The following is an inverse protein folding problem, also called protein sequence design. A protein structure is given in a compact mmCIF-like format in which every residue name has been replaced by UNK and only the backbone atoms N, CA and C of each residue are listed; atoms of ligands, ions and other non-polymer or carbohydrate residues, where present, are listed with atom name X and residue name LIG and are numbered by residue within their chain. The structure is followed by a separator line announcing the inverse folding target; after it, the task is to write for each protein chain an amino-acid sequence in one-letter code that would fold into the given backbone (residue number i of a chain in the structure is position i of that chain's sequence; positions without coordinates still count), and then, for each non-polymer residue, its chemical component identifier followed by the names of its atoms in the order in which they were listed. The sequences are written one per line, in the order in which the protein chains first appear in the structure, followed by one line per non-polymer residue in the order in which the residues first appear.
data_IF_656850410198
#
_entry.id   IF_656850410198
#
_cell.length_a   1.000
_cell.length_b   1.000
_cell.length_c   1.000
_cell.angle_alpha   90.00
_cell.angle_beta   90.00
_cell.angle_gamma   90.00
#
_symmetry.space_group_name_H-M   'P 1'
#
loop_
_entity.id
_entity.type
_entity.pdbx_description
1 polymer ?
#
# COMPACT_ATOMS: atom_id res chain seq x y z
N UNK A 1 -15.02 41.70 -35.88
CA UNK A 1 -14.28 40.54 -35.61
C UNK A 1 -13.17 40.79 -34.30
N UNK A 2 -12.83 41.91 -33.84
CA UNK A 2 -12.07 42.03 -32.62
C UNK A 2 -12.61 41.18 -31.22
N UNK A 3 -14.25 41.30 -30.78
CA UNK A 3 -14.32 41.39 -29.97
C UNK A 3 -14.25 40.08 -29.15
N UNK A 4 -14.30 39.09 -29.91
CA UNK A 4 -13.93 37.48 -29.84
C UNK A 4 -12.74 36.63 -29.33
N UNK A 5 -12.04 37.87 -30.15
CA UNK A 5 -10.40 37.34 -29.78
C UNK A 5 -9.69 38.22 -28.12
N UNK A 6 -10.22 39.29 -28.09
CA UNK A 6 -10.09 40.00 -26.58
C UNK A 6 -10.52 38.89 -25.76
N UNK A 7 -11.92 38.35 -25.70
CA UNK A 7 -12.34 37.76 -24.58
C UNK A 7 -11.75 36.42 -24.74
N UNK A 8 -11.12 35.61 -25.78
CA UNK A 8 -10.21 34.34 -25.29
C UNK A 8 -9.10 34.70 -24.77
N UNK A 9 -8.12 35.58 -25.03
CA UNK A 9 -7.04 36.05 -24.62
C UNK A 9 -6.97 36.83 -22.84
N UNK A 10 -8.42 37.20 -22.71
CA UNK A 10 -8.42 37.42 -21.15
C UNK A 10 -9.04 35.77 -20.37
N UNK A 11 -9.56 35.22 -20.92
CA UNK A 11 -10.03 33.90 -20.70
C UNK A 11 -8.82 33.05 -20.38
N UNK A 12 -7.91 33.00 -21.15
CA UNK A 12 -6.64 32.07 -21.04
C UNK A 12 -5.75 33.00 -20.03
N UNK A 13 -5.38 34.28 -19.59
CA UNK A 13 -4.58 35.06 -18.75
C UNK A 13 -5.09 34.17 -17.19
N UNK A 14 -6.65 34.87 -17.11
CA UNK A 14 -7.25 34.73 -15.81
C UNK A 14 -6.90 32.63 -15.91
N UNK A 15 -7.29 31.71 -16.90
CA UNK A 15 -7.11 30.50 -16.47
C UNK A 15 -5.71 29.72 -15.72
N UNK A 16 -4.70 30.58 -16.56
CA UNK A 16 -3.07 30.76 -16.08
C UNK A 16 -3.11 31.53 -14.73
N UNK A 17 -3.72 32.34 -14.40
CA UNK A 17 -3.43 32.80 -13.29
C UNK A 17 -4.16 32.36 -11.84
N UNK A 18 -5.30 31.87 -12.44
CA UNK A 18 -5.69 30.69 -11.11
C UNK A 18 -5.00 29.25 -11.16
N UNK A 19 -4.20 28.80 -12.42
CA UNK A 19 -3.46 27.71 -12.15
C UNK A 19 -2.52 27.91 -11.17
N UNK A 20 -1.51 29.35 -11.45
CA UNK A 20 -0.38 29.79 -10.93
C UNK A 20 -0.87 29.83 -9.30
N UNK A 21 -1.80 30.37 -8.98
CA UNK A 21 -2.38 30.80 -7.88
C UNK A 21 -2.53 28.91 -6.78
N UNK A 22 -2.87 28.09 -7.82
CA UNK A 22 -3.23 26.89 -7.12
C UNK A 22 -2.13 25.75 -6.62
N UNK A 23 -1.20 26.39 -8.03
CA UNK A 23 0.37 25.46 -7.80
C UNK A 23 1.52 26.12 -6.75
N UNK A 24 0.92 27.66 -6.77
CA UNK A 24 1.72 28.05 -5.20
C UNK A 24 1.29 27.88 -4.00
N UNK A 25 -0.05 27.53 -3.68
CA UNK A 25 -0.74 27.22 -2.66
C UNK A 25 -0.47 25.96 -2.23
N UNK A 26 0.27 25.02 -3.34
CA UNK A 26 0.58 23.89 -2.93
C UNK A 26 1.61 23.71 -2.65
N UNK A 27 3.00 24.08 -3.45
CA UNK A 27 3.94 24.43 -2.60
C UNK A 27 4.18 25.04 -1.45
N UNK A 28 3.34 26.05 -1.31
CA UNK A 28 3.29 26.33 0.11
C UNK A 28 2.79 25.44 1.20
N UNK A 29 1.91 24.64 0.87
CA UNK A 29 1.76 23.97 1.88
C UNK A 29 2.21 22.24 1.75
N UNK A 30 3.06 22.04 0.75
CA UNK A 30 3.19 20.72 0.67
C UNK A 30 5.30 20.33 0.62
N UNK A 31 5.22 21.77 -0.10
CA UNK A 31 6.75 21.87 -0.47
C UNK A 31 7.60 21.09 0.50
N UNK A 32 7.27 22.09 1.50
CA UNK A 32 8.52 21.34 2.92
C UNK A 32 9.14 20.23 3.28
N UNK A 33 6.97 19.35 3.49
CA UNK A 33 7.19 17.81 3.58
C UNK A 33 7.67 17.10 2.36
N UNK A 34 7.33 17.29 1.04
CA UNK A 34 8.07 16.67 0.19
C UNK A 34 9.50 16.72 0.28
N UNK A 35 10.23 17.80 0.34
CA UNK A 35 11.96 18.03 0.58
C UNK A 35 12.20 17.22 1.57
N UNK A 36 11.70 17.37 2.55
CA UNK A 36 12.28 16.53 3.76
C UNK A 36 12.42 15.17 3.26
N UNK A 37 11.18 14.51 2.54
CA UNK A 37 10.65 13.34 2.06
C UNK A 37 12.21 12.82 0.88
N UNK A 38 12.32 14.34 -0.11
CA UNK A 38 13.49 13.71 -0.81
C UNK A 38 14.54 13.41 -0.13
N UNK A 39 14.96 14.50 1.01
CA UNK A 39 15.82 14.64 1.47
C UNK A 39 16.84 13.06 2.51
N UNK A 40 15.32 12.73 2.62
CA UNK A 40 16.04 11.07 3.11
C UNK A 40 16.06 10.23 1.93
N UNK A 41 15.03 10.36 1.06
CA UNK A 41 15.05 9.14 -0.08
C UNK A 41 16.40 9.12 -1.25
N UNK A 42 17.25 10.26 -1.58
CA UNK A 42 18.06 10.57 -1.79
C UNK A 42 19.18 9.50 -1.39
N UNK A 43 19.60 9.98 0.03
CA UNK A 43 20.70 8.95 0.83
C UNK A 43 20.39 7.55 0.90
N UNK A 44 18.79 7.21 1.29
CA UNK A 44 18.23 5.95 1.09
C UNK A 44 18.59 5.01 -0.11
N UNK A 45 18.65 5.99 -1.43
CA UNK A 45 18.72 4.99 -2.40
C UNK A 45 20.22 5.11 -3.14
N UNK A 46 21.19 5.69 -2.84
CA UNK A 46 22.86 5.63 -2.73
C UNK A 46 22.68 4.56 -1.28
N UNK A 47 22.69 4.61 -0.40
CA UNK A 47 22.75 3.37 0.49
C UNK A 47 22.23 2.36 0.28
N UNK A 48 21.31 2.14 -0.37
CA UNK A 48 20.52 1.25 -1.14
C UNK A 48 20.95 0.01 -2.10
N UNK A 49 22.25 1.15 -2.90
CA UNK A 49 23.02 0.75 -3.95
C UNK A 49 24.31 -0.16 -3.60
N UNK A 50 24.53 0.37 -2.14
CA UNK A 50 26.03 0.54 -1.84
C UNK A 50 25.56 -1.11 -1.05
N UNK A 51 24.36 -1.31 -0.13
CA UNK A 51 24.23 -2.42 0.42
C UNK A 51 22.94 -3.03 0.04
N UNK A 52 22.66 -3.52 -0.89
CA UNK A 52 21.17 -4.40 -1.53
C UNK A 52 20.67 -5.16 -0.45
N UNK A 53 21.15 -5.76 -0.08
CA UNK A 53 20.96 -6.77 1.22
C UNK A 53 19.72 -5.96 2.12
N UNK A 54 19.86 -4.72 2.44
CA UNK A 54 18.77 -4.15 2.99
C UNK A 54 17.74 -3.21 2.07
N UNK A 55 18.87 -2.60 1.31
CA UNK A 55 17.41 -1.82 0.10
C UNK A 55 17.26 -0.94 0.33
N UNK A 56 17.49 0.39 -0.48
CA UNK A 56 17.35 1.83 -0.42
C UNK A 56 15.72 1.77 0.33
N UNK A 57 14.11 1.13 0.02
CA UNK A 57 13.13 1.30 0.95
C UNK A 57 12.89 1.13 2.22
N UNK A 58 13.91 0.10 2.70
CA UNK A 58 13.97 -0.25 4.34
C UNK A 58 15.20 1.15 4.82
N UNK A 59 16.39 1.30 4.17
CA UNK A 59 17.06 2.52 4.66
C UNK A 59 15.95 3.59 4.86
N UNK A 60 15.34 4.14 3.81
CA UNK A 60 13.99 4.37 3.80
C UNK A 60 13.13 5.00 4.79
N UNK A 61 13.02 4.30 5.04
CA UNK A 61 11.93 3.72 6.34
C UNK A 61 12.62 4.65 7.79
N UNK A 62 13.74 3.47 7.74
CA UNK A 62 14.62 3.34 9.00
C UNK A 62 14.73 4.45 9.31
N UNK A 63 15.12 5.29 8.29
CA UNK A 63 16.12 6.56 8.61
C UNK A 63 14.64 7.60 8.74
N UNK A 64 13.57 7.51 8.26
CA UNK A 64 12.34 8.46 8.45
C UNK A 64 11.62 7.89 10.36
N UNK A 65 11.67 6.56 10.52
CA UNK A 65 11.54 6.63 11.95
C UNK A 65 12.36 7.05 12.98
N UNK A 66 13.82 6.99 12.80
CA UNK A 66 14.82 7.72 13.76
C UNK A 66 14.58 8.82 13.57
N UNK A 67 14.33 9.82 12.13
CA UNK A 67 13.99 10.81 12.44
C UNK A 67 12.97 11.82 13.08
N UNK A 68 11.98 10.34 13.12
CA UNK A 68 10.48 11.54 13.82
C UNK A 68 10.67 11.00 15.42
N UNK A 69 11.84 10.26 16.06
CA UNK A 69 12.34 10.11 17.38
C UNK A 69 12.79 11.73 18.19
N UNK A 70 13.23 12.23 17.42
CA UNK A 70 13.70 13.50 17.88
C UNK A 70 13.22 14.86 17.09
N UNK A 71 11.77 14.57 15.95
CA UNK A 71 11.28 15.87 15.49
C UNK A 71 9.29 15.25 15.52
N UNK A 72 9.48 15.67 16.55
CA UNK A 72 8.14 14.99 16.90
C UNK A 72 6.56 16.28 16.21
N UNK A 73 6.76 17.36 16.52
CA UNK A 73 6.44 18.61 15.84
C UNK A 73 6.87 18.89 14.16
N UNK A 74 6.40 18.16 13.41
CA UNK A 74 6.30 18.73 12.19
C UNK A 74 6.22 19.74 11.33
N UNK A 75 5.22 20.35 11.89
CA UNK A 75 4.35 21.87 11.20
C UNK A 75 3.97 21.59 10.53
N UNK A 76 4.46 22.39 9.19
CA UNK A 76 4.57 23.07 8.06
C UNK A 76 4.82 21.99 6.94
N UNK A 77 5.53 20.57 7.25
CA UNK A 77 6.10 19.78 6.95
C UNK A 77 5.13 18.28 6.46
N UNK A 78 4.22 18.45 7.85
CA UNK A 78 3.47 17.37 8.02
C UNK A 78 2.48 16.79 6.96
N UNK A 79 1.93 18.02 6.45
CA UNK A 79 0.96 17.95 5.22
C UNK A 79 1.71 17.01 3.84
N UNK A 80 2.48 17.80 3.95
CA UNK A 80 3.53 17.26 2.46
C UNK A 80 4.08 16.03 2.54
N UNK A 81 4.60 15.58 3.86
CA UNK A 81 4.57 14.19 4.44
C UNK A 81 3.27 13.55 4.19
N UNK A 82 2.30 13.52 4.66
CA UNK A 82 1.12 12.81 4.62
C UNK A 82 0.84 12.45 2.94
N UNK A 83 1.16 13.91 2.27
CA UNK A 83 0.30 13.50 0.71
C UNK A 83 1.64 12.72 0.17
N UNK A 84 2.97 12.96 0.51
CA UNK A 84 4.56 12.29 -0.09
C UNK A 84 3.70 10.69 0.23
N UNK A 85 3.31 10.17 1.12
CA UNK A 85 3.21 8.58 1.57
C UNK A 85 2.15 7.86 1.03
N UNK A 86 1.19 9.16 0.38
CA UNK A 86 -0.52 8.42 -0.14
C UNK A 86 -0.37 8.65 -1.73
N UNK A 87 0.20 9.73 -2.24
CA UNK A 87 0.11 9.98 -3.52
C UNK A 87 1.43 9.42 -4.38
N UNK A 88 2.68 10.09 -3.72
CA UNK A 88 3.57 9.52 -4.86
C UNK A 88 3.85 7.84 -4.40
N UNK A 89 3.13 7.36 -3.55
CA UNK A 89 3.03 5.53 -3.73
C UNK A 89 2.31 5.05 -4.44
N UNK A 90 0.73 6.53 -4.78
CA UNK A 90 0.09 5.91 -5.53
C UNK A 90 0.32 5.94 -7.08
N UNK A 91 1.25 6.99 -7.28
CA UNK A 91 2.03 7.37 -8.99
C UNK A 91 2.90 6.31 -8.56
N UNK A 92 3.71 5.89 -8.35
CA UNK A 92 4.43 4.83 -8.39
C UNK A 92 4.09 3.30 -8.60
N UNK A 93 3.47 3.04 -8.59
CA UNK A 93 2.65 2.06 -8.48
C UNK A 93 1.85 2.03 -9.92
N UNK A 94 1.17 3.53 -10.29
CA UNK A 94 0.87 3.47 -11.39
C UNK A 94 1.88 3.13 -12.49
N UNK A 95 2.72 3.94 -12.31
CA UNK A 95 4.26 3.82 -13.08
C UNK A 95 4.96 2.71 -13.50
N UNK A 96 5.05 2.04 -12.06
CA UNK A 96 5.06 0.60 -12.57
C UNK A 96 4.12 -0.36 -13.52
N UNK A 97 2.78 0.05 -13.75
CA UNK A 97 2.06 -0.58 -14.68
C UNK A 97 2.65 -0.49 -16.10
N UNK A 98 3.09 0.26 -16.40
CA UNK A 98 3.85 1.23 -17.48
C UNK A 98 5.10 0.06 -17.74
N UNK A 99 5.24 -0.77 -17.25
CA UNK A 99 6.35 -1.96 -17.55
C UNK A 99 5.83 -3.26 -17.30
N UNK A 100 4.16 -3.78 -17.50
CA UNK A 100 3.92 -4.78 -17.12
C UNK A 100 2.58 -5.17 -18.50
N UNK A 101 2.65 -6.46 -19.19
CA UNK A 101 1.54 -6.63 -19.72
C UNK A 101 0.65 -7.54 -18.65
N UNK A 102 -0.70 -6.90 -19.86
CA UNK A 102 -2.16 -7.05 -18.78
C UNK A 102 -2.08 -9.07 -18.71
N UNK A 103 -1.81 -9.71 -19.71
CA UNK A 103 -1.75 -11.08 -19.31
C UNK A 103 -0.75 -11.63 -18.35
N UNK A 104 -0.10 -10.62 -18.41
CA UNK A 104 0.53 -11.51 -16.98
C UNK A 104 0.05 -11.15 -15.56
N UNK A 105 -0.33 -9.95 -16.02
CA UNK A 105 -1.56 -9.28 -14.71
C UNK A 105 -2.34 -10.30 -14.05
N UNK A 106 -3.52 -11.32 -15.64
CA UNK A 106 -4.20 -11.31 -14.91
C UNK A 106 -3.90 -13.01 -14.75
N UNK A 107 -2.92 -13.55 -15.41
CA UNK A 107 -2.55 -15.04 -14.82
C UNK A 107 -1.97 -14.88 -13.25
N UNK A 108 -1.07 -14.17 -13.22
CA UNK A 108 -0.80 -14.07 -11.39
C UNK A 108 -2.21 -13.53 -10.63
N UNK A 109 -2.95 -12.72 -10.93
CA UNK A 109 -4.18 -12.59 -10.17
C UNK A 109 -4.87 -13.97 -10.40
N UNK A 110 -5.00 -14.76 -11.19
CA UNK A 110 -5.57 -16.29 -11.10
C UNK A 110 -4.99 -17.47 -10.60
N UNK A 111 -3.35 -16.93 -10.44
CA UNK A 111 -2.60 -18.40 -9.37
C UNK A 111 -2.64 -17.87 -7.97
N UNK A 112 -3.10 -16.31 -7.74
CA UNK A 112 -2.45 -16.08 -6.51
C UNK A 112 -4.13 -16.07 -5.59
N UNK A 113 -4.97 -15.87 -6.49
CA UNK A 113 -6.92 -16.37 -5.51
C UNK A 113 -6.76 -16.73 -4.68
N UNK A 114 -6.50 -18.87 -5.05
CA UNK A 114 -6.78 -19.55 -3.77
C UNK A 114 -6.01 -18.82 -2.29
N UNK A 115 -4.68 -18.70 -2.98
CA UNK A 115 -4.39 -18.10 -1.48
C UNK A 115 -4.37 -16.78 -1.13
N UNK A 116 -5.26 -15.97 -1.91
CA UNK A 116 -5.71 -14.34 -1.51
C UNK A 116 -7.02 -15.34 -0.78
N UNK A 117 -7.62 -16.11 -1.19
CA UNK A 117 -9.30 -16.56 -0.21
C UNK A 117 -8.27 -17.03 0.81
N UNK A 118 -7.72 -18.29 1.38
CA UNK A 118 -7.78 -18.38 2.23
C UNK A 118 -6.65 -17.65 2.88
N UNK A 119 -5.95 -16.46 3.12
CA UNK A 119 -5.54 -15.44 3.94
C UNK A 119 -6.40 -14.36 4.37
N UNK A 120 -7.32 -14.39 3.76
CA UNK A 120 -8.74 -13.28 4.15
C UNK A 120 -9.37 -14.18 4.74
N UNK A 121 -9.95 -14.91 4.69
CA UNK A 121 -10.92 -16.06 5.46
C UNK A 121 -9.67 -16.55 6.84
N UNK A 122 -8.39 -16.51 6.57
CA UNK A 122 -7.69 -16.97 8.17
C UNK A 122 -8.05 -15.58 8.58
N UNK A 123 -7.56 -14.79 8.29
CA UNK A 123 -7.46 -13.42 9.17
C UNK A 123 -8.99 -13.10 10.18
N UNK A 124 -10.34 -13.30 9.22
CA UNK A 124 -11.10 -12.93 9.92
C UNK A 124 -11.96 -14.14 10.62
N UNK A 125 -11.61 -15.27 10.43
CA UNK A 125 -11.44 -16.06 11.76
C UNK A 125 -10.62 -16.35 13.04
N UNK A 126 -9.34 -15.72 12.37
CA UNK A 126 -8.51 -15.70 13.74
C UNK A 126 -9.27 -14.17 14.77
N UNK A 127 -9.15 -13.46 13.92
CA UNK A 127 -9.95 -11.67 14.07
C UNK A 127 -11.22 -12.03 15.08
N UNK A 128 -12.45 -12.98 14.73
CA UNK A 128 -13.42 -13.60 15.12
C UNK A 128 -13.39 -14.74 16.84
N UNK A 129 -12.19 -15.44 16.45
CA UNK A 129 -11.95 -16.02 17.42
C UNK A 129 -11.12 -15.32 18.84
N UNK A 130 -10.73 -14.40 18.65
CA UNK A 130 -9.95 -13.50 19.58
C UNK A 130 -10.47 -12.81 20.22
N UNK A 131 -11.67 -12.10 19.32
CA UNK A 131 -12.48 -11.12 19.81
C UNK A 131 -13.30 -11.95 21.09
N UNK A 132 -13.96 -12.95 20.60
CA UNK A 132 -14.27 -13.91 21.91
C UNK A 132 -13.52 -14.46 22.89
N UNK A 133 -12.82 -15.04 23.07
CA UNK A 133 -11.82 -15.52 23.59
C UNK A 133 -11.13 -14.23 24.96
N UNK A 134 -10.83 -13.24 24.05
CA UNK A 134 -10.08 -12.43 24.61
C UNK A 134 -11.04 -10.73 25.12
N UNK A 135 -12.14 -11.20 24.48
CA UNK A 135 -13.21 -10.33 25.05
C UNK A 135 -13.23 -8.51 24.75
N UNK A 136 -12.15 -8.81 23.38
CA UNK A 136 -11.96 -7.41 22.81
C UNK A 136 -13.19 -6.34 22.08
N UNK A 137 -13.09 -5.41 22.03
CA UNK A 137 -14.64 -4.72 21.38
C UNK A 137 -15.02 -5.58 19.77
N UNK A 138 -15.76 -5.56 19.74
CA UNK A 138 -16.12 -5.68 18.49
C UNK A 138 -15.76 -5.21 17.55
N UNK A 139 -16.00 -4.09 17.38
CA UNK A 139 -15.46 -3.10 16.18
C UNK A 139 -14.23 -3.19 16.35
N UNK A 140 -13.31 -2.51 17.43
CA UNK A 140 -11.93 -3.44 17.01
C UNK A 140 -11.06 -4.61 16.57
N UNK A 141 -12.25 -5.69 16.58
CA UNK A 141 -11.44 -6.69 16.45
C UNK A 141 -11.80 -7.22 14.90
N UNK A 142 -13.19 -6.40 14.67
CA UNK A 142 -13.57 -6.44 13.53
C UNK A 142 -12.65 -5.69 12.03
N UNK A 143 -12.48 -4.25 12.72
CA UNK A 143 -11.15 -3.80 11.87
C UNK A 143 -9.99 -4.07 11.98
N UNK A 144 -9.53 -5.04 12.95
CA UNK A 144 -8.39 -5.56 12.51
C UNK A 144 -7.97 -6.47 11.96
N UNK A 145 -9.20 -7.19 11.94
CA UNK A 145 -9.27 -8.38 10.75
C UNK A 145 -9.58 -8.46 9.81
N UNK A 146 -10.44 -7.42 9.30
CA UNK A 146 -10.99 -6.69 7.81
C UNK A 146 -9.26 -6.12 7.41
N UNK A 147 -8.92 -5.28 8.00
CA UNK A 147 -7.75 -4.40 7.65
C UNK A 147 -6.40 -5.19 7.36
N UNK A 148 -6.30 -6.42 8.24
CA UNK A 148 -5.24 -7.66 7.94
C UNK A 148 -5.31 -8.27 7.31
N UNK A 149 -6.65 -8.75 6.38
CA UNK A 149 -7.47 -9.40 5.60
C UNK A 149 -7.26 -9.08 4.06
N UNK A 150 -7.51 -7.38 4.22
CA UNK A 150 -7.00 -7.05 2.66
C UNK A 150 -6.00 -5.80 2.32
N UNK A 151 -6.37 -4.33 2.93
CA UNK A 151 -5.33 -3.96 2.33
C UNK A 151 -5.35 -2.55 3.25
N UNK A 152 -4.84 -2.99 4.48
CA UNK A 152 -4.34 -2.25 5.72
C UNK A 152 -5.34 -1.11 6.41
N UNK A 153 -5.01 0.17 6.36
CA UNK A 153 -5.88 0.91 6.70
C UNK A 153 -6.32 1.46 5.89
N UNK A 154 -6.81 1.38 4.45
CA UNK A 154 -7.76 1.52 3.66
C UNK A 154 -9.03 0.76 3.84
N UNK A 155 -8.61 -0.42 3.77
CA UNK A 155 -9.50 -1.35 4.32
C UNK A 155 -10.76 -1.37 6.18
N UNK A 156 -9.51 -0.54 6.86
CA UNK A 156 -10.26 0.37 7.93
C UNK A 156 -10.95 0.99 7.65
N UNK A 157 -10.62 2.32 6.94
CA UNK A 157 -11.20 3.25 6.33
C UNK A 157 -12.53 3.11 5.92
N UNK A 158 -12.78 2.20 4.89
CA UNK A 158 -13.97 2.23 4.37
C UNK A 158 -14.87 0.81 4.88
N UNK A 159 -14.45 0.38 6.20
CA UNK A 159 -14.87 -0.33 7.17
C UNK A 159 -15.88 0.38 7.95
N UNK A 160 -15.44 0.98 9.02
CA UNK A 160 -15.32 1.91 10.10
C UNK A 160 -16.79 2.45 9.88
N UNK A 161 -16.86 3.11 8.50
CA UNK A 161 -18.47 3.95 8.84
C UNK A 161 -19.38 2.90 8.25
N UNK A 162 -19.91 1.68 8.03
CA UNK A 162 -20.18 0.47 8.08
C UNK A 162 -20.59 -0.08 9.13
N UNK A 163 -19.59 -0.36 9.62
CA UNK A 163 -19.73 -0.85 11.45
C UNK A 163 -20.08 0.30 12.24
N UNK A 164 -20.32 1.61 12.15
CA UNK A 164 -20.51 2.52 12.70
C UNK A 164 -19.35 2.81 14.13
N UNK A 165 -17.91 2.34 13.97
CA UNK A 165 -16.90 2.71 14.44
C UNK A 165 -16.97 3.91 14.55
N UNK A 166 -15.67 4.01 15.84
CA UNK A 166 -16.11 5.79 16.25
C UNK A 166 -14.51 5.77 15.56
N UNK A 167 -13.82 7.06 15.60
CA UNK A 167 -12.59 7.69 14.94
C UNK A 167 -11.55 6.70 15.73
N UNK A 168 -11.47 6.69 17.30
CA UNK A 168 -10.60 6.26 17.89
C UNK A 168 -10.62 4.12 17.76
N UNK A 169 -11.35 3.80 17.96
CA UNK A 169 -11.47 2.23 17.46
C UNK A 169 -10.78 2.58 16.09
N UNK A 170 -11.04 3.13 15.22
CA UNK A 170 -10.30 3.41 14.01
C UNK A 170 -9.04 3.44 13.83
N UNK A 171 -8.74 4.44 14.27
CA UNK A 171 -6.71 5.06 14.39
C UNK A 171 -6.75 3.70 15.47
N UNK A 172 -6.97 3.13 16.17
CA UNK A 172 -6.31 2.27 16.81
C UNK A 172 -5.90 0.85 16.39
N UNK A 173 -7.22 0.72 15.25
CA UNK A 173 -7.07 -0.68 14.26
C UNK A 173 -5.56 -0.68 13.07
N UNK A 174 -5.88 0.77 13.02
CA UNK A 174 -5.14 1.42 11.84
C UNK A 174 -3.29 1.21 12.22
N UNK A 175 -3.56 1.78 14.17
CA UNK A 175 -2.09 1.69 14.07
C UNK A 175 -1.23 0.30 14.30
N UNK A 176 -2.08 -0.65 14.98
CA UNK A 176 -1.81 -1.87 15.03
C UNK A 176 -1.30 -2.79 13.75
N UNK A 177 -2.13 -2.58 12.73
CA UNK A 177 -1.72 -3.21 11.23
C UNK A 177 -0.70 -2.33 10.88
N UNK A 178 -0.73 -0.95 10.96
CA UNK A 178 0.53 -0.09 10.61
C UNK A 178 2.09 -1.18 11.00
N UNK A 179 1.87 -1.11 12.11
CA UNK A 179 3.28 -1.78 13.06
C UNK A 179 3.53 -3.08 12.21
N UNK A 180 2.80 -3.74 12.32
CA UNK A 180 2.97 -5.13 11.80
C UNK A 180 3.36 -5.03 10.25
N UNK A 181 2.88 -3.92 9.70
CA UNK A 181 3.27 -3.91 8.14
C UNK A 181 4.80 -3.12 8.01
N UNK A 182 5.31 -2.58 8.92
CA UNK A 182 6.78 -2.31 9.07
C UNK A 182 7.38 -3.60 9.21
N UNK A 183 7.14 -3.96 10.49
CA UNK A 183 8.26 -5.03 10.69
C UNK A 183 8.01 -6.01 9.35
N UNK A 184 6.84 -6.33 8.76
CA UNK A 184 6.85 -7.17 7.61
C UNK A 184 7.76 -6.81 6.50
N UNK A 185 7.96 -5.34 5.94
CA UNK A 185 8.49 -5.22 5.03
C UNK A 185 10.20 -5.11 5.61
N UNK A 186 10.60 -4.68 6.88
CA UNK A 186 11.72 -5.21 7.16
C UNK A 186 12.21 -7.06 7.20
N UNK A 187 11.09 -7.74 8.47
CA UNK A 187 11.47 -9.24 8.41
C UNK A 187 10.86 -9.78 7.22
N UNK A 188 10.33 -9.94 6.32
CA UNK A 188 10.12 -10.44 5.34
C UNK A 188 11.30 -10.94 4.50
N UNK A 189 11.93 -10.47 3.79
CA UNK A 189 13.05 -10.73 3.12
C UNK A 189 14.31 -11.39 3.84
N UNK A 190 14.37 -11.05 5.07
CA UNK A 190 15.12 -12.11 5.39
C UNK A 190 14.60 -13.32 5.89
N UNK A 191 13.07 -13.34 6.45
CA UNK A 191 12.77 -14.73 6.67
C UNK A 191 12.01 -15.70 5.01
N UNK A 192 12.13 -14.71 3.91
CA UNK A 192 12.24 -15.17 2.75
C UNK A 192 13.46 -15.71 2.26
N UNK A 193 14.67 -15.26 2.38
CA UNK A 193 15.81 -16.32 2.20
C UNK A 193 16.08 -16.87 3.59
N UNK A 194 15.77 -17.05 4.60
CA UNK A 194 16.20 -18.19 6.04
C UNK A 194 15.59 -19.62 5.71
N UNK A 195 14.21 -19.23 4.99
CA UNK A 195 13.65 -20.24 4.71
C UNK A 195 13.90 -20.97 2.95
N UNK A 196 14.71 -20.46 2.37
CA UNK A 196 15.11 -20.65 1.48
C UNK A 196 14.34 -20.69 -0.09
N UNK A 197 13.27 -19.39 0.22
CA UNK A 197 12.80 -19.17 -1.32
C UNK A 197 13.71 -18.82 -2.48
N UNK A 198 13.06 -19.64 -3.45
CA UNK A 198 14.05 -19.36 -4.95
C UNK A 198 14.09 -17.42 -5.26
N UNK A 199 15.87 -17.35 -5.14
CA UNK A 199 16.31 -16.14 -5.55
C UNK A 199 16.62 -15.89 -6.91
N UNK A 200 16.10 -16.14 -7.89
CA UNK A 200 16.81 -16.27 -9.18
C UNK A 200 15.44 -15.76 -10.06
N UNK A 201 14.39 -15.68 -9.65
CA UNK A 201 13.18 -15.37 -10.21
C UNK A 201 12.11 -14.50 -9.85
N UNK A 202 12.44 -14.08 -8.13
CA UNK A 202 11.16 -13.56 -7.23
C UNK A 202 9.96 -13.93 -7.65
N UNK A 203 9.21 -15.07 -8.28
CA UNK A 203 8.03 -15.23 -8.25
C UNK A 203 7.22 -15.51 -6.67
N UNK A 204 8.19 -16.49 -6.28
CA UNK A 204 7.59 -17.07 -4.79
C UNK A 204 7.65 -15.83 -3.71
N UNK A 205 8.83 -15.40 -3.81
CA UNK A 205 8.45 -14.14 -2.83
C UNK A 205 7.82 -13.16 -3.21
N UNK A 206 7.34 -12.80 -4.09
CA UNK A 206 6.34 -12.07 -4.83
C UNK A 206 5.21 -12.33 -4.38
N UNK A 207 4.64 -13.19 -4.74
CA UNK A 207 3.11 -13.84 -4.07
C UNK A 207 3.21 -13.85 -2.92
N UNK A 208 4.46 -14.41 -1.56
CA UNK A 208 4.43 -14.26 -0.02
C UNK A 208 3.87 -12.72 0.09
N UNK A 209 4.99 -11.96 -0.45
CA UNK A 209 4.89 -10.45 -0.17
C UNK A 209 3.96 -10.01 -0.19
N UNK A 210 2.93 -10.10 -1.18
CA UNK A 210 1.67 -9.68 -1.98
C UNK A 210 0.60 -9.88 -0.61
N UNK A 211 0.83 -11.67 -0.51
CA UNK A 211 -0.47 -12.21 -0.19
C UNK A 211 -0.60 -12.03 1.73
N UNK A 212 0.61 -12.02 1.74
CA UNK A 212 1.15 -11.81 3.64
C UNK A 212 1.18 -10.50 4.39
N UNK A 213 1.79 -9.72 3.46
CA UNK A 213 2.08 -8.24 4.11
C UNK A 213 0.56 -7.34 3.60
N UNK A 214 0.51 -6.61 4.83
CA UNK A 214 -1.39 -6.10 4.87
C UNK A 214 -1.36 -4.79 3.77
N UNK A 215 -0.95 -4.05 3.61
CA UNK A 215 -0.18 -2.63 3.11
C UNK A 215 0.75 -2.56 1.91
N UNK A 216 -0.16 -1.73 0.93
CA UNK A 216 0.65 -1.91 -0.38
C UNK A 216 2.05 -1.17 -0.74
N UNK A 217 2.10 -0.39 0.39
CA UNK A 217 3.69 0.40 0.54
C UNK A 217 4.32 -0.74 1.30
N UNK A 218 4.00 -1.67 2.49
CA UNK A 218 4.85 -2.27 2.88
C UNK A 218 5.15 -3.85 1.56
N UNK A 219 4.16 -4.14 1.17
CA UNK A 219 4.37 -5.03 -0.12
C UNK A 219 5.54 -4.74 -1.11
N UNK A 220 5.63 -3.62 -1.46
CA UNK A 220 6.61 -2.54 -2.59
C UNK A 220 7.83 -2.39 -1.70
N UNK A 221 8.12 -1.82 -0.38
CA UNK A 221 9.08 -2.26 0.23
C UNK A 221 9.49 -3.33 0.51
N UNK A 222 8.84 -4.86 0.51
CA UNK A 222 9.53 -5.57 1.17
C UNK A 222 9.89 -6.78 -0.15
N UNK A 223 8.95 -6.67 -1.82
CA UNK A 223 9.37 -6.75 -2.76
C UNK A 223 10.81 -6.07 -3.20
N UNK A 224 10.35 -4.66 -3.53
CA UNK A 224 11.86 -3.88 -3.93
C UNK A 224 13.09 -4.36 -2.76
N UNK A 225 13.11 -4.86 -2.29
CA UNK A 225 14.37 -5.11 -1.09
C UNK A 225 14.59 -6.34 -1.23
N UNK A 226 13.79 -7.62 -1.55
CA UNK A 226 14.06 -8.44 -2.33
C UNK A 226 14.83 -8.39 -3.50
N UNK A 227 14.20 -7.60 -4.63
CA UNK A 227 14.99 -7.23 -5.85
C UNK A 227 16.29 -6.45 -5.98
N UNK A 228 16.35 -6.27 -4.73
CA UNK A 228 17.80 -5.25 -4.34
C UNK A 228 18.77 -6.31 -4.44
N UNK A 229 18.26 -7.13 -3.13
CA UNK A 229 19.15 -8.47 -2.80
C UNK A 229 19.59 -9.27 -3.79
N UNK A 230 18.62 -9.38 -4.50
CA UNK A 230 18.69 -10.60 -5.40
C UNK A 230 18.86 -9.92 -7.14
N UNK A 231 19.18 -8.64 -7.62
CA UNK A 231 19.78 -8.25 -8.65
C UNK A 231 18.52 -8.29 -9.95
N UNK A 232 16.98 -8.54 -9.60
CA UNK A 232 16.13 -9.60 -9.85
C UNK A 232 15.08 -8.16 -10.53
N UNK A 233 15.98 -7.16 -10.75
CA UNK A 233 15.31 -6.06 -11.94
C UNK A 233 13.83 -5.48 -11.58
N UNK A 234 13.28 -5.99 -10.64
CA UNK A 234 12.02 -5.38 -9.90
C UNK A 234 10.78 -6.38 -10.31
N UNK A 235 11.35 -8.09 -11.01
CA UNK A 235 10.04 -8.69 -11.15
C UNK A 235 9.34 -9.29 -9.81
N UNK A 236 10.31 -9.09 -8.72
CA UNK A 236 9.26 -9.89 -7.47
C UNK A 236 8.62 -8.39 -7.29
N UNK A 237 8.70 -6.82 -7.27
CA UNK A 237 8.28 -6.12 -7.41
C UNK A 237 6.59 -6.16 -8.19
N UNK A 238 6.52 -5.93 -9.64
CA UNK A 238 5.60 -6.41 -10.52
C UNK A 238 4.80 -7.27 -9.81
N UNK A 239 5.22 -8.54 -9.31
CA UNK A 239 4.64 -9.76 -9.45
C UNK A 239 3.59 -9.56 -7.70
N UNK A 240 4.48 -9.32 -6.53
CA UNK A 240 3.77 -8.66 -5.30
C UNK A 240 2.73 -7.39 -5.57
N UNK A 241 2.92 -6.68 -6.40
CA UNK A 241 1.82 -4.91 -6.53
C UNK A 241 0.63 -5.97 -7.24
N UNK A 242 1.05 -6.74 -8.31
CA UNK A 242 -0.34 -7.84 -9.01
C UNK A 242 -1.21 -8.03 -8.02
N UNK A 243 -0.05 -9.60 -7.57
CA UNK A 243 -1.03 -9.94 -6.28
C UNK A 243 -1.74 -9.30 -5.23
N UNK A 244 -1.27 -7.93 -4.70
CA UNK A 244 -1.79 -7.39 -4.19
C UNK A 244 -3.05 -6.51 -4.26
N UNK A 245 -2.55 -5.58 -5.09
CA UNK A 245 -4.46 -5.39 -6.13
C UNK A 245 -4.96 -5.73 -6.14
N UNK A 246 -5.09 -7.48 -7.00
CA UNK A 246 -5.98 -8.39 -6.80
C UNK A 246 -6.32 -8.33 -5.62
N UNK A 247 -6.06 -8.69 -4.47
CA UNK A 247 -6.52 -9.14 -2.68
C UNK A 247 -7.13 -7.47 -2.30
N UNK A 248 -7.08 -6.64 -2.80
CA UNK A 248 -7.41 -5.43 -2.86
C UNK A 248 -8.40 -5.47 -3.17
N UNK A 249 -9.44 -5.81 -4.15
CA UNK A 249 -10.77 -5.47 -4.84
C UNK A 249 -11.56 -6.43 -4.02
N UNK A 250 -10.99 -7.48 -3.04
CA UNK A 250 -11.84 -8.18 -1.85
C UNK A 250 -12.65 -6.73 -0.75
N UNK A 251 -12.12 -5.85 -1.09
CA UNK A 251 -13.17 -4.80 -0.20
C UNK A 251 -14.29 -4.64 -0.27
N UNK A 252 -14.31 -5.23 -1.88
CA UNK A 252 -16.08 -4.43 -2.10
C UNK A 252 -17.16 -5.66 -1.48
N UNK A 253 -17.02 -7.02 -1.85
CA UNK A 253 -17.77 -7.98 -1.67
C UNK A 253 -17.53 -7.80 0.14
N UNK A 254 -16.39 -7.68 0.85
CA UNK A 254 -16.35 -7.50 1.99
C UNK A 254 -17.06 -6.63 2.79
N UNK A 255 -17.41 -5.33 2.39
CA UNK A 255 -17.53 -4.01 3.10
C UNK A 255 -19.44 -4.63 2.83
N UNK A 256 -19.49 -5.00 1.76
CA UNK A 256 -21.05 -5.09 1.22
C UNK A 256 -21.48 -6.37 2.17
N UNK A 257 -20.98 -7.26 2.62
CA UNK A 257 -21.29 -8.42 3.21
C UNK A 257 -21.31 -7.84 4.91
N UNK A 258 -20.57 -7.09 5.42
CA UNK A 258 -20.91 -6.65 6.54
C UNK A 258 -21.80 -5.59 6.41
N UNK A 259 -22.23 -4.63 5.56
CA UNK A 259 -23.70 -3.52 5.56
C UNK A 259 -24.51 -4.41 5.47
N UNK A 260 -24.32 -5.29 4.55
CA UNK A 260 -26.11 -6.48 4.73
C UNK A 260 -26.45 -7.06 6.47
N UNK A 261 -24.88 -7.72 6.79
CA UNK A 261 -25.22 -8.27 8.21
C UNK A 261 -25.71 -7.41 9.52
N UNK A 262 -25.38 -6.18 9.04
CA UNK A 262 -25.40 -5.07 9.87
C UNK A 262 -26.47 -4.59 9.54
N UNK A 263 -26.83 -3.97 8.38
CA UNK A 263 -28.52 -4.10 8.12
C UNK A 263 -29.93 -4.38 8.58
N UNK A 264 -29.59 -5.69 8.86
CA UNK A 264 -30.51 -6.58 9.51
C UNK A 264 -30.87 -6.55 10.93
N UNK A 265 -29.75 -5.20 11.58
CA UNK A 265 -29.54 -5.28 12.91
C UNK A 265 -30.48 -3.65 12.97
N UNK A 266 -30.82 -2.83 12.09
CA UNK A 266 -31.15 -1.58 11.81
C UNK A 266 -32.50 -1.40 11.10
N UNK A 267 -33.26 -1.48 11.25
CA UNK A 267 -34.46 -1.05 10.48
C UNK A 267 -35.12 0.62 10.65
N UNK A 268 -33.73 1.54 10.57
CA UNK A 268 -33.61 2.78 10.40
C UNK A 268 -32.57 3.74 9.50
N UNK A 269 -32.09 4.13 8.65
CA UNK A 269 -31.51 5.01 8.50
C UNK A 269 -30.69 4.72 7.33
N UNK A 270 -30.51 5.98 6.14
CA UNK A 270 -29.96 6.15 4.79
C UNK A 270 -28.57 6.02 5.44
N UNK A 271 -27.53 5.21 5.38
CA UNK A 271 -26.77 4.82 4.62
C UNK A 271 -26.58 4.22 3.63
N UNK A 272 -26.28 5.30 2.83
CA UNK A 272 -26.13 5.31 1.25
C UNK A 272 -24.31 4.69 1.29
N UNK A 273 -23.99 3.20 0.48
CA UNK A 273 -22.81 2.61 0.61
C UNK A 273 -22.48 3.14 -0.54
N UNK A 274 -21.48 4.03 -0.71
CA UNK A 274 -20.90 4.35 -1.83
C UNK A 274 -19.81 4.10 -2.63
N UNK A 275 -19.83 3.10 -3.24
CA UNK A 275 -19.14 1.98 -4.13
C UNK A 275 -17.98 3.20 -4.44
N UNK A 276 -17.88 4.07 -5.25
CA UNK A 276 -16.89 5.68 -5.42
C UNK A 276 -15.60 5.20 -4.21
N UNK A 277 -16.34 5.47 -3.10
CA UNK A 277 -15.36 5.97 -2.02
C UNK A 277 -14.54 4.36 -1.93
N UNK A 278 -15.29 3.21 -1.72
CA UNK A 278 -14.38 2.59 -1.22
C UNK A 278 -13.34 1.69 -2.28
N UNK A 279 -13.36 2.14 -3.93
CA UNK A 279 -12.87 1.79 -4.86
C UNK A 279 -11.45 2.56 -4.81
N UNK A 280 -10.15 2.56 -5.26
CA UNK A 280 -9.00 2.73 -5.00
C UNK A 280 -8.71 3.48 -6.83
N UNK A 281 -8.83 4.57 -6.91
CA UNK A 281 -8.94 4.59 -8.42
C UNK A 281 -7.04 4.43 -9.44
N UNK A 282 -6.42 4.79 -8.58
CA UNK A 282 -5.15 4.17 -8.52
C UNK A 282 -4.46 2.73 -9.22
N UNK A 283 -5.91 1.52 -8.65
CA UNK A 283 -5.72 0.55 -9.60
C UNK A 283 -5.96 0.34 -10.69
N UNK A 284 -7.28 1.42 -11.11
CA UNK A 284 -7.89 1.82 -12.19
C UNK A 284 -6.43 2.35 -13.45
N UNK A 285 -5.94 3.12 -12.92
CA UNK A 285 -4.74 3.67 -13.46
C UNK A 285 -3.96 3.02 -13.44
N UNK A 286 -3.49 1.91 -13.00
CA UNK A 286 -2.53 1.06 -13.12
C UNK A 286 -2.53 0.02 -13.87
N UNK A 287 -4.24 -0.52 -14.24
CA UNK A 287 -4.56 -1.22 -15.50
C UNK A 287 -4.40 -0.43 -16.76
N UNK A 288 -4.50 0.51 -16.23
CA UNK A 288 -4.35 1.26 -17.93
C UNK A 288 -3.20 1.40 -18.25
N UNK A 289 -2.48 1.67 -17.37
CA UNK A 289 -0.93 1.38 -17.66
C UNK A 289 -0.70 0.47 -18.60
N UNK A 290 -0.33 -0.69 -17.60
CA UNK A 290 -0.56 -2.11 -18.80
C UNK A 290 -1.29 -2.10 -20.03
N UNK A 291 -2.65 -1.81 -19.88
CA UNK A 291 -3.28 -2.02 -21.32
C UNK A 291 -2.10 -1.17 -22.20
N UNK A 292 -2.06 -0.07 -22.18
CA UNK A 292 -1.02 1.03 -23.05
C UNK A 292 0.29 -0.08 -23.13
N UNK A 293 1.04 -0.27 -22.09
CA UNK A 293 2.11 -1.02 -22.13
C UNK A 293 1.87 -2.60 -23.67
N UNK A 294 1.32 -2.97 -22.97
CA UNK A 294 0.55 -4.36 -23.56
C UNK A 294 0.24 -3.93 -25.35
N UNK A 295 -0.53 -2.81 -25.67
CA UNK A 295 -0.62 -2.27 -27.07
C UNK A 295 0.44 -1.64 -27.99
N UNK A 296 1.35 -1.31 -26.63
CA UNK A 296 2.44 -0.53 -27.68
C UNK A 296 3.49 -1.86 -27.59
N UNK A 297 3.88 -3.02 -26.68
CA UNK A 297 4.72 -4.19 -27.32
C UNK A 297 3.99 -5.42 -28.33
N UNK A 298 3.04 -4.97 -28.35
CA UNK A 298 2.06 -5.68 -29.54
C UNK A 298 2.47 -4.98 -30.69
N UNK A 299 2.38 -3.82 -31.22
CA UNK A 299 2.59 -2.70 -32.28
C UNK A 299 4.46 -2.82 -32.07
N UNK A 300 4.86 -3.99 -31.57
CA UNK A 300 6.37 -4.05 -31.84
C UNK A 300 7.46 -2.99 -30.91
N UNK A 301 6.86 -1.83 -30.22
CA UNK A 301 7.82 -1.34 -29.72
C UNK A 301 8.37 -2.12 -28.73
N UNK A 302 10.06 -1.66 -28.34
CA UNK A 302 10.66 -2.08 -27.50
C UNK A 302 10.56 -2.30 -25.74
N UNK A 303 10.66 -3.25 -24.94
CA UNK A 303 10.66 -3.34 -23.80
C UNK A 303 11.40 -2.33 -22.65
N UNK A 304 12.17 -1.85 -23.21
CA UNK A 304 13.28 -0.48 -23.10
C UNK A 304 13.05 0.65 -22.47
N UNK A 305 11.94 0.62 -23.69
CA UNK A 305 11.42 2.52 -23.79
C UNK A 305 10.72 2.48 -22.22
N UNK A 306 9.85 1.61 -21.89
CA UNK A 306 9.55 1.66 -20.12
C UNK A 306 10.92 1.30 -19.34
N UNK A 307 11.73 1.42 -19.91
CA UNK A 307 12.63 0.85 -18.03
C UNK A 307 13.44 2.61 -18.04
N UNK A 308 13.07 3.71 -18.12
CA UNK A 308 13.15 4.99 -17.10
C UNK A 308 12.01 5.29 -16.39
N UNK A 309 10.66 5.23 -16.88
CA UNK A 309 9.29 5.26 -16.26
C UNK A 309 9.36 3.83 -14.88
N UNK A 310 9.94 2.92 -15.04
CA UNK A 310 10.45 1.45 -14.08
C UNK A 310 11.35 2.31 -12.62
N UNK A 311 12.32 2.53 -13.39
CA UNK A 311 13.58 3.38 -12.69
C UNK A 311 12.94 4.52 -11.45
N UNK A 312 11.63 5.59 -12.46
CA UNK A 312 11.12 6.50 -11.62
C UNK A 312 10.22 5.82 -10.44
N UNK A 313 9.66 5.06 -10.89
CA UNK A 313 8.73 4.34 -10.26
C UNK A 313 9.77 3.90 -8.76
N UNK A 314 10.28 3.15 -8.52
CA UNK A 314 11.37 2.65 -8.08
C UNK A 314 11.66 4.03 -6.77
N UNK A 315 12.26 5.05 -7.65
CA UNK A 315 12.42 6.21 -6.44
C UNK A 315 11.56 6.87 -5.90
N UNK A 316 10.13 6.59 -6.50
CA UNK A 316 8.92 7.04 -5.85
C UNK A 316 8.10 6.29 -4.70
N UNK A 317 8.75 5.02 -4.77
CA UNK A 317 8.51 3.81 -3.95
C UNK A 317 9.90 4.50 -2.68
N UNK A 318 10.87 4.37 -2.66
CA UNK A 318 12.00 5.13 -1.91
C UNK A 318 11.00 6.45 -1.16
N UNK A 319 11.50 7.21 -1.78
CA UNK A 319 10.82 8.93 -1.48
C UNK A 319 9.17 8.78 -0.63
N UNK A 320 8.08 7.53 -1.18
CA UNK A 320 6.98 7.26 -0.56
C UNK A 320 7.29 6.23 1.51
N UNK A 321 8.19 5.53 1.12
CA UNK A 321 8.67 5.17 2.39
C UNK A 321 9.91 5.75 3.12
N UNK A 322 9.86 6.91 3.09
CA UNK A 322 10.92 7.92 3.83
C UNK A 322 9.60 8.64 4.22
N UNK A 323 8.40 9.18 3.65
CA UNK A 323 7.47 9.31 4.56
C UNK A 323 6.84 8.84 5.33
N UNK A 324 6.51 7.32 5.05
CA UNK A 324 5.97 6.90 5.87
C UNK A 324 6.84 5.97 7.54
N UNK A 325 7.93 6.36 6.99
CA UNK A 325 8.61 6.30 8.12
C UNK A 325 8.77 7.44 9.34
N UNK A 326 8.49 8.66 8.51
CA UNK A 326 8.25 9.88 8.68
C UNK A 326 7.11 9.62 10.14
N UNK A 327 5.83 8.94 9.18
CA UNK A 327 4.37 9.12 10.05
C UNK A 327 4.73 7.68 10.85
N UNK A 328 5.53 7.17 11.29
CA UNK A 328 5.58 5.45 12.14
C UNK A 328 5.63 6.32 13.65
N UNK A 329 4.54 5.90 14.67
CA UNK A 329 4.83 6.79 15.86
C UNK A 329 4.90 5.33 16.85
N UNK A 330 5.95 4.60 17.06
CA UNK A 330 6.11 4.17 17.94
C UNK A 330 5.72 3.50 19.07
N UNK A 331 5.70 5.00 19.45
CA UNK A 331 5.17 5.42 21.41
C UNK A 331 3.83 5.48 21.25
N UNK A 332 3.02 6.26 19.84
CA UNK A 332 1.57 5.75 20.55
C UNK A 332 1.07 4.61 19.88
N UNK A 333 1.81 3.75 19.17
CA UNK A 333 1.45 2.56 19.38
C UNK A 333 1.82 1.27 20.46
N UNK A 334 2.56 1.27 21.34
CA UNK A 334 3.04 0.94 22.35
C UNK A 334 1.87 1.09 23.26
N UNK A 335 1.30 2.46 23.60
CA UNK A 335 -0.04 2.71 24.28
C UNK A 335 -1.38 2.30 23.90
N UNK A 336 -0.90 1.76 22.94
CA UNK A 336 -2.67 1.50 22.29
C UNK A 336 -3.35 0.32 23.05
N UNK A 337 -2.76 -0.37 23.82
CA UNK A 337 -3.08 -1.61 24.91
C UNK A 337 -2.44 -2.73 24.07
N UNK A 338 -2.78 -3.88 25.12
CA UNK A 338 -2.19 -5.11 24.97
C UNK A 338 -2.95 -6.20 23.70
N UNK A 339 -4.20 -5.97 24.01
CA UNK A 339 -5.02 -6.50 23.34
C UNK A 339 -5.00 -6.31 22.00
N UNK A 340 -5.25 -5.58 21.56
CA UNK A 340 -5.37 -5.55 20.35
C UNK A 340 -4.06 -5.32 19.17
N UNK A 341 -2.90 -5.50 20.09
CA UNK A 341 -1.69 -5.83 19.47
C UNK A 341 -1.46 -7.26 19.00
N UNK A 342 -1.86 -8.06 20.44
CA UNK A 342 -1.80 -9.39 20.16
C UNK A 342 -2.80 -10.08 19.39
N UNK A 343 -3.93 -9.38 19.20
CA UNK A 343 -4.85 -9.87 17.94
C UNK A 343 -4.72 -9.47 16.85
N UNK A 344 -3.76 -8.05 16.26
CA UNK A 344 -2.95 -7.76 15.09
C UNK A 344 -1.47 -9.15 15.16
N UNK A 345 -1.03 -9.33 15.89
CA UNK A 345 -0.09 -10.86 15.70
C UNK A 345 -0.50 -11.63 15.12
N UNK A 346 -1.43 -12.27 16.36
CA UNK A 346 -2.01 -13.71 15.37
C UNK A 346 -2.50 -13.43 13.94
N UNK A 347 -3.19 -12.53 13.54
CA UNK A 347 -3.59 -12.38 12.19
C UNK A 347 -2.61 -12.25 11.63
N UNK A 348 -1.30 -11.09 11.41
CA UNK A 348 -0.21 -11.32 10.74
C UNK A 348 0.49 -12.83 10.69
N UNK A 349 0.50 -13.20 11.87
CA UNK A 349 0.93 -14.76 11.81
C UNK A 349 0.34 -15.77 11.26
N UNK A 350 -0.86 -15.52 11.82
CA UNK A 350 -2.12 -16.54 11.01
C UNK A 350 -2.11 -16.34 9.30
N UNK A 351 -1.92 -15.06 8.44
CA UNK A 351 -1.63 -15.04 7.27
C UNK A 351 -0.52 -15.18 6.83
N UNK A 352 0.62 -15.25 7.43
CA UNK A 352 1.71 -15.43 7.08
C UNK A 352 1.74 -17.22 6.56
N UNK A 353 1.81 -17.93 7.90
CA UNK A 353 1.96 -19.04 7.90
C UNK A 353 0.90 -19.92 6.72
N UNK A 354 -0.39 -19.46 6.77
CA UNK A 354 -1.38 -19.79 5.59
C UNK A 354 -0.79 -19.29 4.21
N UNK A 355 -0.16 -18.42 4.01
CA UNK A 355 0.48 -17.89 3.02
C UNK A 355 1.54 -18.51 2.64
N UNK A 356 2.31 -19.35 3.66
CA UNK A 356 3.62 -19.95 2.93
C UNK A 356 2.91 -21.43 2.97
N UNK A 357 1.87 -21.96 3.58
CA UNK A 357 1.59 -23.51 3.53
C UNK A 357 0.92 -23.37 2.02
N UNK A 358 0.14 -22.56 1.40
CA UNK A 358 -0.77 -22.96 0.58
C UNK A 358 -0.02 -22.52 -0.87
N UNK A 359 1.39 -21.99 -0.57
CA UNK A 359 2.30 -21.68 -1.89
C UNK A 359 2.96 -23.27 -1.76
N UNK A 360 2.94 -23.52 -0.75
CA UNK A 360 3.85 -25.02 -0.84
C UNK A 360 2.96 -26.09 -1.56
N UNK A 361 1.79 -25.85 -1.08
CA UNK A 361 0.58 -26.51 -1.66
C UNK A 361 0.28 -26.58 -3.28
N UNK A 362 0.68 -25.40 -3.66
CA UNK A 362 0.89 -25.09 -4.90
C UNK A 362 1.89 -25.28 -5.94
N UNK A 363 2.87 -25.77 -5.16
CA UNK A 363 4.11 -26.02 -5.91
C UNK A 363 4.75 -24.55 -6.40
N UNK A 364 4.10 -23.31 -5.46
CA UNK A 364 4.92 -22.04 -6.12
C UNK A 364 6.01 -21.81 -5.52
N UNK A 365 6.57 -22.62 -4.54
CA UNK A 365 7.67 -22.58 -3.49
C UNK A 365 8.21 -23.66 -2.82
#
# INVERSE_FOLDING_TARGET
MNSKCYNMSHAHVLIQNEKRGKTMNFIKQKGAGILVCLAIAVPSWLLGKIFPIVGGAIFAILLGMILTLFWKEKGRAEAGIKWTSKTILQTAVVLLGFGMNLGVILQTGKQSLPIIICTISTSLVVAWILHKVMHIESNISTLIGVGSSICGGSAVAATAPVIDADDDEAAQAISVIFFFNVLAAILFPILGNAIGMSTTNGEAFGVFAGTAVNDTSSVTAAASTWDSMWHLGGATLEKAVTVKLTRTLAIIPITFGLALLRGKKKQSGNSSFSIKRAFPMFILYFLLAAVVTTICLQAGAPAAVFAPVKELSKFFIIMAMAAIGLNSNLVKLIKTGGKPILLGACCWLGITLVSLFMQHMLNLW
#
